data_IF_762290225772
#
_entry.id   IF_762290225772
#
_cell.length_a   1.000
_cell.length_b   1.000
_cell.length_c   1.000
_cell.angle_alpha   90.00
_cell.angle_beta   90.00
_cell.angle_gamma   90.00
#
_symmetry.space_group_name_H-M   'P 1'
#
loop_
_entity.id
_entity.type
_entity.pdbx_description
1 polymer ?
#
# COMPACT_ATOMS: atom_id res chain seq x y z
N UNK A 1 -9.96 9.31 -37.27
CA UNK A 1 -8.46 9.75 -37.12
C UNK A 1 -7.55 8.21 -37.04
N UNK A 2 -6.74 7.47 -37.72
CA UNK A 2 -5.63 6.47 -37.09
C UNK A 2 -5.32 7.01 -35.88
N UNK A 3 -5.37 5.93 -34.92
CA UNK A 3 -4.67 6.02 -33.62
C UNK A 3 -3.24 6.45 -34.28
N UNK A 4 -2.69 7.11 -32.55
CA UNK A 4 -1.34 7.20 -32.86
C UNK A 4 -0.31 5.84 -32.79
N UNK A 5 1.30 5.81 -33.31
CA UNK A 5 1.75 4.33 -33.68
C UNK A 5 2.00 4.15 -32.26
N UNK A 6 1.76 4.72 -31.22
CA UNK A 6 1.98 4.50 -29.37
C UNK A 6 0.71 4.48 -28.58
N UNK A 7 -0.50 4.02 -29.57
CA UNK A 7 -1.30 3.54 -29.34
C UNK A 7 -1.19 1.91 -28.35
N UNK A 8 -2.15 1.57 -26.75
CA UNK A 8 -2.28 0.73 -26.68
C UNK A 8 -3.23 0.02 -27.58
N UNK A 9 -2.83 -1.46 -27.43
CA UNK A 9 -3.89 -2.52 -28.11
C UNK A 9 -4.64 -2.91 -26.95
N UNK A 10 -5.73 -3.71 -27.16
CA UNK A 10 -6.44 -4.25 -26.35
C UNK A 10 -5.60 -5.66 -25.73
N UNK A 11 -5.04 -6.04 -25.71
CA UNK A 11 -4.18 -7.05 -25.05
C UNK A 11 -3.03 -6.20 -23.75
N UNK A 12 -2.75 -4.85 -24.88
CA UNK A 12 -1.50 -4.16 -23.58
C UNK A 12 -2.65 -3.53 -22.33
N UNK A 13 -3.61 -2.99 -22.79
CA UNK A 13 -4.67 -2.31 -22.26
C UNK A 13 -4.97 -3.81 -20.76
N UNK A 14 -5.44 -4.58 -21.42
CA UNK A 14 -5.86 -5.35 -20.46
C UNK A 14 -4.38 -6.45 -19.37
N UNK A 15 -2.87 -6.37 -19.87
CA UNK A 15 -1.90 -6.27 -19.30
C UNK A 15 -1.95 -5.77 -18.30
N UNK A 16 -2.08 -4.33 -18.65
CA UNK A 16 -1.92 -3.16 -17.49
C UNK A 16 -3.02 -2.63 -16.94
N UNK A 17 -4.36 -3.50 -16.87
CA UNK A 17 -5.15 -3.13 -15.67
C UNK A 17 -4.79 -4.61 -14.96
N UNK A 18 -4.55 -5.76 -15.44
CA UNK A 18 -4.32 -6.63 -14.47
C UNK A 18 -2.87 -6.76 -13.67
N UNK A 19 -2.16 -5.82 -14.24
CA UNK A 19 -0.78 -5.60 -13.42
C UNK A 19 -1.58 -4.23 -12.04
N UNK A 20 -2.23 -3.51 -12.68
CA UNK A 20 -2.37 -2.32 -12.06
C UNK A 20 -3.47 -3.10 -10.22
N UNK A 21 -4.34 -4.23 -10.54
CA UNK A 21 -5.00 -5.02 -9.81
C UNK A 21 -4.01 -5.29 -8.88
N UNK A 22 -3.07 -5.84 -9.45
CA UNK A 22 -2.11 -6.32 -8.10
C UNK A 22 -1.58 -5.85 -6.88
N UNK A 23 -1.72 -4.15 -6.99
CA UNK A 23 -0.82 -3.43 -6.27
C UNK A 23 -1.77 -3.82 -5.09
N UNK A 24 -1.07 -3.33 -3.90
CA UNK A 24 -1.73 -3.25 -2.86
C UNK A 24 -2.73 -2.40 -2.03
N UNK A 25 -3.48 -3.10 -0.89
CA UNK A 25 -4.83 -1.92 -0.81
C UNK A 25 -5.31 -2.20 0.68
N UNK A 26 -6.05 -1.62 1.79
CA UNK A 26 -6.38 -1.52 2.81
C UNK A 26 -6.84 -3.06 3.16
N UNK A 27 -6.60 -3.63 3.50
CA UNK A 27 -7.56 -5.16 3.97
C UNK A 27 -7.51 -5.80 2.89
N UNK A 28 -7.27 -5.96 1.47
CA UNK A 28 -7.36 -6.05 0.44
C UNK A 28 -8.55 -5.81 -0.64
N UNK A 29 -8.81 -4.54 -0.27
CA UNK A 29 -10.73 -4.18 -0.38
C UNK A 29 -10.40 -3.70 -2.20
N UNK A 30 -9.01 -3.24 -2.85
CA UNK A 30 -9.09 -3.00 -4.27
C UNK A 30 -9.89 -1.99 -4.59
N UNK A 31 -10.12 -0.68 -3.90
CA UNK A 31 -10.99 0.51 -3.79
C UNK A 31 -10.93 0.78 -5.52
N UNK A 32 -10.58 0.49 -6.53
CA UNK A 32 -10.18 1.23 -7.74
C UNK A 32 -11.33 0.29 -8.73
N UNK A 33 -11.36 1.39 -9.76
CA UNK A 33 -11.68 0.93 -10.60
C UNK A 33 -10.94 1.65 -12.55
N UNK A 34 -10.64 0.56 -13.20
CA UNK A 34 -9.97 1.16 -14.85
C UNK A 34 -10.64 1.37 -15.47
N UNK A 35 -10.21 2.77 -16.31
CA UNK A 35 -10.91 2.54 -17.53
C UNK A 35 -9.55 2.93 -18.84
N UNK A 36 -9.84 1.60 -19.18
CA UNK A 36 -8.56 1.98 -20.60
C UNK A 36 -9.00 2.03 -21.80
N UNK A 37 -8.42 2.95 -22.82
CA UNK A 37 -8.34 2.71 -24.16
C UNK A 37 -6.91 3.44 -24.58
N UNK A 38 -6.94 3.14 -25.96
CA UNK A 38 -5.46 3.18 -26.63
C UNK A 38 -5.06 4.36 -26.84
N UNK A 39 -5.37 5.41 -25.62
CA UNK A 39 -4.61 6.40 -24.89
C UNK A 39 -4.31 6.69 -23.70
N UNK A 40 -4.39 5.07 -23.22
CA UNK A 40 -3.85 5.47 -21.56
C UNK A 40 -4.81 5.07 -20.62
N UNK A 41 -4.86 5.07 -19.72
CA UNK A 41 -5.40 4.70 -18.21
C UNK A 41 -6.29 5.64 -17.23
N UNK A 42 -7.51 5.71 -17.26
CA UNK A 42 -7.92 6.57 -15.94
C UNK A 42 -8.09 5.65 -14.66
N UNK A 43 -7.84 6.04 -13.48
CA UNK A 43 -7.58 5.13 -11.89
C UNK A 43 -8.74 6.01 -11.12
N UNK A 44 -9.95 5.20 -11.39
CA UNK A 44 -10.91 6.07 -10.38
C UNK A 44 -11.51 5.25 -9.40
N UNK A 45 -11.78 6.04 -7.93
CA UNK A 45 -11.76 5.39 -6.94
C UNK A 45 -13.30 4.61 -6.61
N UNK A 46 -13.11 3.43 -6.25
CA UNK A 46 -14.93 3.12 -5.64
C UNK A 46 -14.42 3.03 -4.18
N UNK A 47 -14.88 3.61 -3.25
CA UNK A 47 -14.90 4.09 -1.85
C UNK A 47 -16.38 2.56 -0.98
N UNK A 48 -16.92 2.69 -1.87
CA UNK A 48 -17.74 1.23 -0.96
C UNK A 48 -17.05 0.33 -1.04
N UNK A 49 -16.39 -0.29 -1.17
CA UNK A 49 -14.99 -1.75 -1.34
C UNK A 49 -14.20 -1.47 -0.24
N UNK A 50 -13.77 0.10 0.05
CA UNK A 50 -13.22 0.52 1.47
C UNK A 50 -13.43 -0.09 2.42
N UNK A 51 -12.99 -0.44 3.52
CA UNK A 51 -13.64 -0.07 4.78
C UNK A 51 -13.73 1.53 5.44
N UNK A 52 -15.04 1.24 5.95
CA UNK A 52 -15.83 3.03 6.37
C UNK A 52 -15.51 3.22 7.57
N UNK A 53 -15.47 2.40 8.49
CA UNK A 53 -15.04 2.53 10.09
C UNK A 53 -14.52 3.14 10.67
N UNK A 54 -13.00 4.01 10.17
CA UNK A 54 -12.28 4.49 10.43
C UNK A 54 -12.14 5.73 10.40
N UNK A 55 -11.40 7.00 11.01
CA UNK A 55 -11.58 7.97 10.33
C UNK A 55 -10.29 8.09 9.80
N UNK A 56 -9.54 6.69 9.05
CA UNK A 56 -8.51 6.92 8.23
C UNK A 56 -9.43 6.56 6.45
N UNK A 57 -10.42 6.22 6.49
CA UNK A 57 -11.28 5.49 5.19
C UNK A 57 -10.80 6.01 3.79
N UNK A 58 -10.99 7.78 3.98
CA UNK A 58 -11.14 8.30 2.77
C UNK A 58 -9.77 8.36 2.69
N UNK A 59 -8.95 8.64 3.01
CA UNK A 59 -7.21 8.41 2.78
C UNK A 59 -6.71 6.91 2.20
N UNK A 60 -7.51 6.11 3.22
CA UNK A 60 -6.69 4.95 2.60
C UNK A 60 -7.03 4.20 1.36
N UNK A 61 -8.32 4.96 1.19
CA UNK A 61 -9.10 4.75 -0.91
C UNK A 61 -7.82 5.18 -1.71
N UNK A 62 -7.73 6.64 -1.70
CA UNK A 62 -6.79 7.66 -2.19
C UNK A 62 -5.22 7.05 -2.35
N UNK A 63 -4.88 6.23 -1.38
CA UNK A 63 -3.39 5.32 -0.78
C UNK A 63 -3.21 4.06 -1.65
N UNK A 64 -4.21 3.39 -1.59
CA UNK A 64 -4.71 2.11 -2.78
C UNK A 64 -4.75 2.78 -3.92
N UNK A 65 -5.14 3.56 -4.27
CA UNK A 65 -5.23 3.81 -5.86
C UNK A 65 -4.04 4.66 -6.24
N UNK A 66 -3.23 5.20 -5.17
CA UNK A 66 -1.43 5.46 -5.86
C UNK A 66 -0.84 4.32 -5.79
N UNK A 67 -0.89 3.71 -5.14
CA UNK A 67 0.05 2.44 -5.30
C UNK A 67 -0.39 1.82 -6.62
N UNK A 68 -1.87 1.61 -7.01
CA UNK A 68 -2.37 1.04 -8.12
C UNK A 68 -1.86 2.07 -9.19
N UNK A 69 -1.95 3.36 -9.31
CA UNK A 69 -1.25 4.14 -10.03
C UNK A 69 0.05 3.65 -10.20
N UNK A 70 0.70 3.61 -10.05
CA UNK A 70 2.37 3.34 -9.97
C UNK A 70 2.33 2.17 -10.67
N UNK A 71 1.57 1.30 -10.50
CA UNK A 71 1.84 -0.26 -10.91
C UNK A 71 0.97 0.04 -12.20
N UNK A 72 0.23 1.01 -12.60
CA UNK A 72 0.10 1.34 -14.05
C UNK A 72 1.31 2.22 -14.48
N UNK A 73 1.77 3.01 -14.07
CA UNK A 73 3.03 3.53 -14.72
C UNK A 73 4.28 2.59 -14.95
N UNK A 74 4.41 2.04 -13.83
CA UNK A 74 5.36 0.64 -14.54
C UNK A 74 4.74 -0.36 -15.35
N UNK A 75 3.73 -0.89 -15.52
CA UNK A 75 3.44 -1.27 -16.73
C UNK A 75 3.60 -1.32 -17.76
N UNK A 76 3.09 0.46 -18.14
CA UNK A 76 3.57 1.24 -19.31
C UNK A 76 4.93 1.13 -19.89
N UNK A 77 5.50 1.92 -18.73
CA UNK A 77 6.78 2.20 -18.93
C UNK A 77 7.32 0.73 -19.37
N UNK A 78 7.27 -0.69 -18.58
CA UNK A 78 7.75 -1.94 -19.20
C UNK A 78 7.77 -2.62 -21.08
N UNK A 79 6.31 -1.43 -21.63
CA UNK A 79 5.94 -1.45 -22.67
C UNK A 79 6.32 -0.49 -23.78
N UNK A 80 7.67 -0.05 -22.75
CA UNK A 80 8.17 1.03 -23.91
C UNK A 80 7.14 2.80 -24.23
N UNK A 81 6.23 2.64 -22.94
CA UNK A 81 5.64 3.78 -22.82
C UNK A 81 6.07 4.99 -22.21
N UNK A 82 5.94 6.33 -23.04
CA UNK A 82 6.30 7.55 -22.04
C UNK A 82 4.83 7.61 -21.91
N UNK A 83 4.62 8.16 -20.81
CA UNK A 83 3.07 8.79 -20.41
C UNK A 83 3.35 10.05 -19.57
N UNK A 84 2.30 10.95 -19.52
CA UNK A 84 1.64 11.81 -18.79
C UNK A 84 0.84 11.55 -17.41
N UNK A 85 1.25 11.73 -16.67
CA UNK A 85 0.62 11.61 -15.18
C UNK A 85 -0.38 12.76 -14.81
N UNK A 86 -1.62 12.91 -14.94
CA UNK A 86 -2.27 14.21 -13.94
C UNK A 86 -3.45 13.32 -12.95
N UNK A 87 -3.06 13.95 -11.46
CA UNK A 87 -3.64 13.36 -10.09
C UNK A 87 -4.46 14.53 -10.25
N UNK A 88 -5.83 13.89 -10.05
CA UNK A 88 -7.33 14.83 -9.71
C UNK A 88 -7.62 15.25 -10.60
N UNK A 89 -7.50 15.24 -11.69
CA UNK A 89 -7.43 16.48 -13.54
C UNK A 89 -8.91 16.98 -12.97
N UNK A 90 -10.18 16.50 -12.42
CA UNK A 90 -11.36 16.81 -12.51
C UNK A 90 -11.42 17.74 -11.28
N UNK A 91 -11.61 18.81 -10.64
CA UNK A 91 -12.20 19.73 -9.48
C UNK A 91 -13.64 18.86 -9.30
N UNK A 92 -14.34 18.38 -10.02
CA UNK A 92 -15.64 18.45 -9.77
C UNK A 92 -16.16 16.99 -9.92
N UNK A 93 -14.72 16.02 -9.98
CA UNK A 93 -15.19 14.24 -10.31
C UNK A 93 -14.09 14.22 -8.99
N UNK A 94 -13.79 13.76 -7.91
CA UNK A 94 -13.24 13.25 -6.71
C UNK A 94 -13.22 11.81 -7.04
N UNK A 95 -13.67 11.09 -7.50
CA UNK A 95 -13.59 9.37 -7.79
C UNK A 95 -12.44 9.43 -8.90
N UNK A 96 -12.08 10.14 -9.97
CA UNK A 96 -11.58 10.20 -10.83
C UNK A 96 -10.08 10.72 -10.19
N UNK A 97 -9.20 9.33 -9.57
CA UNK A 97 -7.90 9.69 -8.89
C UNK A 97 -7.33 10.22 -9.93
N UNK A 98 -6.63 9.65 -11.09
CA UNK A 98 -6.01 9.96 -12.20
C UNK A 98 -5.95 9.64 -13.56
N UNK A 99 -5.52 10.72 -14.56
CA UNK A 99 -5.36 9.89 -15.88
C UNK A 99 -4.24 9.86 -16.32
N UNK A 100 -3.97 8.95 -16.93
CA UNK A 100 -2.33 8.79 -17.17
C UNK A 100 -2.58 8.36 -18.80
N UNK A 101 -1.87 9.52 -19.67
CA UNK A 101 -2.04 9.45 -21.02
C UNK A 101 -0.38 8.99 -21.44
N UNK A 102 -0.67 8.03 -22.39
CA UNK A 102 0.22 7.93 -23.59
C UNK A 102 0.81 8.75 -24.24
N UNK A 103 2.10 9.08 -24.12
CA UNK A 103 2.54 10.48 -25.18
C UNK A 103 3.64 10.09 -25.97
N UNK A 104 4.10 8.90 -26.24
CA UNK A 104 5.08 8.57 -26.79
C UNK A 104 5.43 7.02 -26.88
N UNK A 105 6.90 6.91 -27.16
CA UNK A 105 7.65 5.80 -26.70
C UNK A 105 8.74 6.43 -25.87
N UNK A 106 9.96 5.54 -24.96
CA UNK A 106 10.43 5.85 -24.00
C UNK A 106 9.75 6.01 -22.67
N UNK A 107 9.81 5.10 -22.36
CA UNK A 107 8.95 4.77 -21.27
C UNK A 107 10.31 4.91 -19.79
N UNK A 108 9.59 5.23 -18.21
CA UNK A 108 10.45 5.62 -17.16
C UNK A 108 11.37 4.18 -17.30
N UNK A 109 12.55 3.99 -17.56
CA UNK A 109 13.77 2.86 -16.74
C UNK A 109 13.22 2.27 -16.15
N UNK A 110 13.90 2.98 -14.45
CA UNK A 110 13.62 2.84 -13.13
C UNK A 110 12.59 1.90 -13.16
N UNK A 111 11.06 2.75 -13.49
CA UNK A 111 9.80 1.80 -13.38
C UNK A 111 9.63 0.48 -13.84
N UNK A 112 10.06 0.79 -15.13
CA UNK A 112 10.30 -0.65 -15.82
C UNK A 112 10.69 -1.95 -15.14
N UNK A 113 11.74 -1.31 -14.66
CA UNK A 113 12.86 -2.03 -13.77
C UNK A 113 12.36 -2.84 -12.71
N UNK A 114 11.15 -2.27 -11.89
CA UNK A 114 10.61 -2.63 -10.76
C UNK A 114 9.41 -3.40 -11.10
N UNK A 115 8.49 -3.21 -12.60
CA UNK A 115 7.83 -3.78 -12.61
C UNK A 115 7.81 -5.56 -12.95
N UNK A 116 8.98 -5.97 -12.62
CA UNK A 116 9.18 -7.50 -12.43
C UNK A 116 9.31 -7.97 -11.30
N UNK A 117 9.05 -7.16 -10.11
CA UNK A 117 8.42 -7.68 -8.66
C UNK A 117 7.38 -7.41 -8.43
N UNK A 118 6.09 -6.63 -9.27
CA UNK A 118 5.32 -6.90 -9.24
C UNK A 118 4.10 -8.31 -8.84
N UNK A 119 4.41 -8.87 -9.54
CA UNK A 119 3.70 -10.58 -9.72
C UNK A 119 4.46 -11.39 -7.78
N UNK A 120 5.74 -10.80 -7.78
CA UNK A 120 6.75 -10.93 -6.04
C UNK A 120 5.90 -10.22 -5.11
N UNK A 121 5.73 -9.25 -4.80
CA UNK A 121 5.10 -8.29 -3.77
C UNK A 121 4.49 -8.57 -3.28
N UNK A 122 4.28 -8.95 -1.55
CA UNK A 122 3.44 -9.14 -0.74
C UNK A 122 3.64 -8.61 0.74
N UNK A 123 2.24 -8.07 0.95
CA UNK A 123 2.49 -7.90 2.58
C UNK A 123 2.67 -9.48 3.32
N UNK A 124 3.84 -8.85 4.68
CA UNK A 124 3.90 -10.18 4.97
C UNK A 124 3.75 -9.97 6.48
N UNK A 125 2.81 -10.48 7.08
CA UNK A 125 2.11 -10.69 8.53
C UNK A 125 3.15 -11.30 9.38
N UNK A 126 3.71 -12.42 9.19
CA UNK A 126 4.82 -13.63 9.32
C UNK A 126 5.81 -12.51 10.29
N UNK A 127 6.76 -13.67 10.91
CA UNK A 127 7.67 -13.01 11.46
C UNK A 127 8.74 -12.72 10.39
N UNK A 128 9.70 -12.36 11.03
CA UNK A 128 11.00 -11.24 10.35
C UNK A 128 11.79 -12.33 10.95
N UNK A 129 13.19 -12.21 9.91
CA UNK A 129 14.20 -12.85 10.54
C UNK A 129 15.44 -11.71 11.69
N UNK A 130 16.21 -11.97 12.53
CA UNK A 130 16.18 -10.82 13.62
C UNK A 130 18.06 -10.02 13.18
N UNK A 131 18.21 -10.53 11.58
CA UNK A 131 18.42 -9.84 10.99
C UNK A 131 18.30 -7.84 10.68
N UNK A 132 19.27 -7.30 10.86
CA UNK A 132 19.29 -5.74 10.89
C UNK A 132 18.75 -5.38 9.07
N UNK A 133 17.91 -4.88 8.57
CA UNK A 133 17.66 -4.44 7.06
C UNK A 133 19.22 -3.74 7.05
N UNK A 134 20.15 -3.35 5.92
CA UNK A 134 21.30 -3.07 6.06
C UNK A 134 20.83 -1.47 5.46
N UNK A 135 21.79 -0.36 6.05
CA UNK A 135 21.34 0.70 6.24
C UNK A 135 21.38 0.93 4.69
N UNK A 136 22.15 0.93 3.75
CA UNK A 136 22.06 0.95 2.73
C UNK A 136 20.70 0.66 1.52
N UNK A 137 20.41 -0.52 2.19
CA UNK A 137 18.97 -0.77 1.36
C UNK A 137 18.00 -0.01 1.89
N UNK A 138 17.91 0.93 3.52
CA UNK A 138 17.14 1.76 3.78
C UNK A 138 17.26 2.78 2.88
N UNK A 139 18.43 3.19 2.34
CA UNK A 139 18.52 4.45 2.31
C UNK A 139 18.01 4.55 0.87
N UNK A 140 18.19 3.38 -0.39
CA UNK A 140 17.69 3.16 -1.56
C UNK A 140 15.90 3.27 -1.00
N UNK A 141 15.52 2.71 -0.23
CA UNK A 141 14.08 2.70 0.36
C UNK A 141 13.56 4.10 0.19
N UNK A 142 14.36 5.28 1.13
CA UNK A 142 14.10 6.37 1.52
C UNK A 142 14.06 7.28 -0.19
N UNK A 143 15.19 6.96 -0.60
CA UNK A 143 15.38 7.51 -2.19
C UNK A 143 14.14 7.28 -3.09
N UNK A 144 13.55 5.53 -3.16
CA UNK A 144 12.27 5.19 -3.93
C UNK A 144 10.84 6.10 -3.40
N UNK A 145 10.87 6.66 -2.02
CA UNK A 145 10.06 7.84 -1.57
C UNK A 145 9.83 8.52 -1.86
N UNK A 146 11.21 9.37 -1.90
CA UNK A 146 11.44 10.80 -2.22
C UNK A 146 10.78 10.90 -3.66
N UNK A 147 11.46 10.14 -4.74
CA UNK A 147 11.23 10.16 -5.96
C UNK A 147 9.77 10.11 -6.03
N UNK A 148 8.93 9.98 -5.81
CA UNK A 148 6.94 9.71 -6.01
C UNK A 148 6.88 11.03 -4.95
N UNK A 149 7.55 12.07 -4.09
CA UNK A 149 7.09 13.11 -3.42
C UNK A 149 6.84 12.81 -1.84
N UNK A 150 7.44 11.71 -1.72
CA UNK A 150 7.08 11.13 -0.09
C UNK A 150 8.16 11.26 0.57
N UNK A 151 8.54 11.09 2.05
CA UNK A 151 9.85 10.74 2.72
C UNK A 151 9.64 9.48 3.45
N UNK A 152 10.57 8.89 3.43
CA UNK A 152 10.24 7.43 4.77
C UNK A 152 10.82 7.68 5.56
N UNK A 153 10.69 8.16 6.73
CA UNK A 153 11.57 8.56 8.21
C UNK A 153 11.90 7.16 8.90
N UNK A 154 12.91 6.85 9.14
CA UNK A 154 13.25 5.66 10.10
C UNK A 154 12.96 5.99 11.73
N UNK A 155 12.69 5.04 12.17
CA UNK A 155 12.80 4.86 13.54
C UNK A 155 13.59 4.40 14.21
N UNK A 156 14.95 4.94 14.06
CA UNK A 156 15.89 4.57 14.70
C UNK A 156 16.37 5.34 15.89
N UNK A 157 15.69 5.82 16.73
CA UNK A 157 16.02 6.91 17.69
C UNK A 157 15.34 5.82 18.51
N UNK A 158 16.38 5.63 19.47
CA UNK A 158 15.30 5.04 20.57
C UNK A 158 14.01 5.71 21.65
N UNK A 159 14.26 7.00 22.02
CA UNK A 159 13.09 7.54 22.66
C UNK A 159 11.62 8.13 21.48
N UNK A 160 12.35 7.78 20.00
CA UNK A 160 10.68 8.00 19.03
C UNK A 160 10.49 6.58 18.88
N UNK A 161 11.11 5.52 18.52
CA UNK A 161 10.91 3.97 18.62
C UNK A 161 10.04 3.61 19.52
N UNK A 162 10.38 4.15 20.89
CA UNK A 162 9.54 3.61 21.71
C UNK A 162 8.33 4.59 21.77
N UNK A 163 8.34 5.61 21.91
CA UNK A 163 6.99 6.48 21.74
C UNK A 163 5.91 5.13 20.75
N UNK A 164 6.27 5.31 19.59
CA UNK A 164 5.58 4.84 18.21
C UNK A 164 5.42 3.60 18.21
N UNK A 165 6.20 2.64 19.06
CA UNK A 165 5.44 1.45 19.34
C UNK A 165 4.33 1.19 20.61
N UNK A 166 4.59 2.34 21.73
CA UNK A 166 3.29 2.38 22.13
C UNK A 166 2.33 3.16 21.91
N UNK A 167 2.45 3.87 20.89
CA UNK A 167 0.97 4.29 19.89
C UNK A 167 0.44 3.43 19.30
N UNK A 168 1.12 2.49 18.87
CA UNK A 168 0.26 1.34 18.00
C UNK A 168 -0.39 0.24 19.01
N UNK A 169 0.52 -0.13 20.20
CA UNK A 169 0.02 -0.58 21.57
C UNK A 169 -1.78 0.18 21.63
N UNK A 170 -1.38 1.21 22.16
CA UNK A 170 -2.38 2.39 22.41
C UNK A 170 -3.74 1.78 21.51
N UNK A 171 -3.52 2.08 20.51
CA UNK A 171 -4.73 1.97 19.25
C UNK A 171 -5.54 0.81 19.26
N UNK A 172 -4.19 -0.30 19.33
CA UNK A 172 -4.73 -1.78 19.17
C UNK A 172 -5.69 -2.54 20.03
N UNK A 173 -4.94 -1.84 21.24
CA UNK A 173 -5.97 -2.13 22.65
C UNK A 173 -7.37 -0.69 22.45
N UNK A 174 -7.33 0.48 22.01
CA UNK A 174 -8.77 1.36 22.46
C UNK A 174 -9.40 0.92 20.80
N UNK A 175 -9.11 -0.13 20.43
CA UNK A 175 -9.64 -0.58 18.79
C UNK A 175 -11.39 -0.45 19.00
N UNK A 176 -12.20 0.36 18.49
CA UNK A 176 -13.71 0.29 18.61
C UNK A 176 -14.42 -1.02 17.59
N UNK A 177 -15.28 -0.85 18.35
CA UNK A 177 -16.18 -2.41 18.26
C UNK A 177 -16.42 -2.60 16.71
N UNK A 178 -17.48 -1.18 16.37
CA UNK A 178 -17.87 -1.06 14.61
C UNK A 178 -16.37 -1.30 13.93
N UNK A 179 -15.41 -1.02 14.44
CA UNK A 179 -14.00 -1.27 13.35
C UNK A 179 -14.00 -3.01 12.98
N UNK A 180 -13.66 -3.02 14.51
CA UNK A 180 -13.80 -4.77 14.54
C UNK A 180 -14.66 -5.58 13.93
N UNK A 181 -16.25 -5.01 13.74
CA UNK A 181 -17.31 -5.95 13.06
C UNK A 181 -16.84 -5.59 11.37
N UNK A 182 -16.06 -4.44 11.19
CA UNK A 182 -16.50 -3.74 9.67
C UNK A 182 -15.38 -4.84 8.90
N UNK A 183 -14.15 -5.15 9.93
CA UNK A 183 -13.12 -6.18 9.60
C UNK A 183 -13.21 -7.76 9.84
N UNK A 184 -13.71 -7.92 10.90
CA UNK A 184 -14.32 -9.13 10.74
C UNK A 184 -15.25 -9.85 9.75
N UNK A 185 -16.25 -9.14 9.27
CA UNK A 185 -17.16 -9.47 7.85
C UNK A 185 -16.35 -9.54 6.68
N UNK A 186 -15.32 -8.60 6.35
CA UNK A 186 -14.48 -8.72 5.36
C UNK A 186 -13.29 -9.80 5.38
N UNK A 187 -13.34 -10.43 6.55
CA UNK A 187 -12.53 -11.60 6.65
C UNK A 187 -13.27 -12.99 6.52
N UNK A 188 -14.27 -12.93 7.25
CA UNK A 188 -14.93 -13.94 7.28
C UNK A 188 -16.53 -13.88 5.65
N UNK A 189 -16.48 -12.99 4.79
CA UNK A 189 -16.52 -13.07 3.31
C UNK A 189 -16.24 -13.98 2.79
N UNK A 190 -17.24 -14.49 1.64
CA UNK A 190 -16.71 -14.82 0.73
C UNK A 190 -16.83 -14.44 -0.57
N UNK A 191 -15.49 -14.72 -1.65
CA UNK A 191 -14.71 -14.75 -0.72
C UNK A 191 -13.97 -14.26 -0.04
N UNK A 192 -12.89 -14.42 1.04
CA UNK A 192 -12.41 -13.54 1.94
C UNK A 192 -11.42 -12.36 1.77
N UNK A 193 -11.66 -11.29 2.01
CA UNK A 193 -11.09 -10.43 1.71
C UNK A 193 -9.88 -10.52 1.80
N UNK A 194 -8.99 -11.04 2.50
CA UNK A 194 -7.74 -11.49 3.04
C UNK A 194 -7.70 -13.04 3.27
N UNK A 195 -7.35 -13.99 2.75
CA UNK A 195 -7.26 -15.28 3.31
C UNK A 195 -6.32 -15.87 4.58
N UNK A 196 -6.91 -16.54 4.89
CA UNK A 196 -6.11 -17.00 6.94
C UNK A 196 -4.48 -17.00 6.30
N UNK A 197 -4.29 -17.68 5.40
CA UNK A 197 -2.79 -18.20 4.99
C UNK A 197 -1.35 -15.90 4.76
N UNK A 198 -2.70 -15.27 4.62
CA UNK A 198 -1.88 -13.67 4.54
C UNK A 198 -2.24 -13.44 5.48
N UNK A 199 -2.97 -13.81 7.04
CA UNK A 199 -3.34 -13.15 8.26
C UNK A 199 -1.81 -12.91 8.65
N UNK A 200 -1.21 -14.09 8.92
CA UNK A 200 0.08 -14.05 9.46
C UNK A 200 -0.53 -15.32 11.07
N UNK A 201 0.67 -15.67 11.68
CA UNK A 201 0.16 -16.38 12.99
C UNK A 201 -0.24 -14.99 13.92
N UNK A 202 -1.41 -15.66 14.92
CA UNK A 202 -1.59 -14.67 16.17
C UNK A 202 -0.42 -14.30 16.92
N UNK A 203 -0.16 -13.27 17.36
CA UNK A 203 1.54 -12.98 17.87
C UNK A 203 1.40 -13.19 19.26
N UNK A 204 2.67 -14.03 20.03
CA UNK A 204 2.70 -14.56 21.02
C UNK A 204 2.71 -13.31 22.13
N UNK A 205 1.78 -12.49 23.01
CA UNK A 205 2.07 -12.05 23.70
C UNK A 205 2.85 -12.16 25.03
N UNK A 206 3.55 -12.50 25.07
CA UNK A 206 4.87 -13.22 26.25
C UNK A 206 5.20 -11.97 26.70
N UNK A 207 5.21 -11.06 26.27
CA UNK A 207 6.00 -9.06 26.39
C UNK A 207 7.34 -9.27 25.62
N UNK A 208 7.75 -10.43 24.97
CA UNK A 208 9.06 -10.37 24.27
C UNK A 208 8.54 -9.88 22.34
N UNK A 209 7.60 -10.15 21.94
CA UNK A 209 7.19 -9.09 20.60
C UNK A 209 7.54 -8.06 20.92
N UNK A 210 7.96 -7.10 19.98
CA UNK A 210 8.13 -5.83 19.75
C UNK A 210 6.58 -4.79 19.95
N UNK A 211 5.37 -5.78 19.90
CA UNK A 211 4.62 -5.28 19.94
C UNK A 211 3.68 -4.33 18.67
N UNK A 212 4.80 -4.22 17.48
CA UNK A 212 4.36 -3.67 16.56
C UNK A 212 3.59 -3.86 15.51
N UNK A 213 2.80 -5.66 15.83
CA UNK A 213 2.31 -6.66 15.01
C UNK A 213 0.58 -6.60 15.43
N UNK A 214 -0.53 -6.03 14.18
CA UNK A 214 -1.44 -6.38 14.67
C UNK A 214 -2.09 -7.85 14.92
N UNK A 215 -2.58 -8.14 15.47
CA UNK A 215 -3.66 -8.86 15.06
C UNK A 215 -5.12 -8.79 14.71
N UNK A 216 -5.04 -8.99 13.33
CA UNK A 216 -6.46 -8.55 12.13
C UNK A 216 -7.71 -9.40 12.52
N UNK A 217 -7.66 -10.72 13.68
CA UNK A 217 -8.63 -11.43 13.37
C UNK A 217 -8.63 -12.06 15.02
N UNK A 218 -8.44 -10.84 15.99
CA UNK A 218 -8.41 -11.52 17.38
C UNK A 218 -9.36 -12.56 17.85
N UNK A 219 -10.46 -11.80 17.46
CA UNK A 219 -11.86 -12.63 17.94
C UNK A 219 -12.56 -13.75 17.08
N UNK A 220 -11.41 -14.05 16.24
CA UNK A 220 -12.01 -15.17 14.66
C UNK A 220 -11.78 -16.40 15.09
N UNK A 221 -11.86 -17.46 15.83
CA UNK A 221 -11.41 -18.82 15.78
C UNK A 221 -11.32 -19.23 14.19
N UNK A 222 -10.33 -19.23 13.62
CA UNK A 222 -9.53 -19.20 11.88
C UNK A 222 -8.72 -20.68 12.13
N UNK A 223 -9.51 -22.01 11.56
CA UNK A 223 -8.61 -23.26 10.95
C UNK A 223 -7.35 -23.12 10.56
N UNK A 224 -6.23 -23.65 11.40
CA UNK A 224 -4.72 -23.30 10.58
C UNK A 224 -3.86 -22.32 10.99
N UNK A 225 -4.73 -21.43 11.72
CA UNK A 225 -3.70 -20.46 12.25
C UNK A 225 -2.93 -20.77 13.38
N UNK A 226 -1.70 -20.77 13.66
CA UNK A 226 -0.92 -21.23 14.54
C UNK A 226 -0.59 -19.67 15.52
N UNK A 227 0.25 -19.81 16.59
CA UNK A 227 0.64 -18.43 17.15
C UNK A 227 2.41 -18.34 16.49
N UNK A 228 3.04 -17.75 16.69
CA UNK A 228 4.23 -17.59 16.71
C UNK A 228 5.16 -16.62 17.57
N UNK A 229 6.30 -16.44 17.95
CA UNK A 229 6.58 -14.80 18.43
C UNK A 229 7.39 -14.08 17.82
N UNK A 230 7.35 -12.63 17.51
CA UNK A 230 8.22 -12.41 16.63
C UNK A 230 8.97 -11.45 16.58
N UNK A 231 9.97 -10.76 15.81
CA UNK A 231 10.93 -10.02 16.12
C UNK A 231 11.01 -9.05 17.40
N UNK A 232 11.60 -8.96 18.44
CA UNK A 232 11.72 -8.15 19.04
C UNK A 232 11.85 -7.03 18.61
N UNK A 233 12.78 -6.55 17.99
CA UNK A 233 12.92 -4.66 17.55
C UNK A 233 12.92 -4.94 15.89
N UNK A 234 11.56 -4.81 15.42
CA UNK A 234 11.04 -4.75 13.91
C UNK A 234 11.62 -3.39 13.54
N UNK A 235 12.64 -3.36 12.52
CA UNK A 235 12.63 -2.16 10.94
C UNK A 235 11.52 -1.45 11.63
N UNK A 236 10.75 -0.44 11.79
CA UNK A 236 9.93 0.64 12.16
C UNK A 236 10.58 1.72 10.99
N UNK A 237 9.48 2.38 10.33
CA UNK A 237 9.78 3.50 9.46
C UNK A 237 8.16 4.28 9.43
N UNK A 238 8.36 5.26 9.21
CA UNK A 238 6.59 6.17 9.19
C UNK A 238 6.81 6.83 7.44
N UNK A 239 6.28 6.64 6.52
CA UNK A 239 5.90 6.90 5.26
C UNK A 239 5.40 8.29 5.31
N UNK A 240 5.77 9.20 5.56
CA UNK A 240 5.33 11.05 5.22
C UNK A 240 5.07 11.80 4.21
N UNK A 241 4.51 12.62 3.95
CA UNK A 241 3.54 13.93 2.65
C UNK A 241 4.32 15.71 3.81
N UNK A 242 4.66 15.88 2.41
CA UNK A 242 4.58 17.51 3.66
C UNK A 242 3.29 17.93 3.87
N UNK A 243 2.10 17.66 2.66
CA UNK A 243 1.02 18.43 2.58
C UNK A 243 0.41 16.59 3.40
N UNK A 244 -0.96 17.60 3.92
CA UNK A 244 -2.10 16.40 3.94
C UNK A 244 -3.80 16.59 3.27
N UNK A 245 -3.30 15.54 2.26
CA UNK A 245 -4.49 15.91 1.23
C UNK A 245 -5.28 15.00 0.15
N UNK A 246 -5.81 14.93 -0.48
CA UNK A 246 -6.20 14.16 -2.05
C UNK A 246 -4.76 13.44 -1.99
N UNK A 247 -4.40 14.55 -2.99
CA UNK A 247 -3.03 14.65 -4.50
C UNK A 247 -1.87 14.25 -3.00
N UNK A 248 -1.64 14.53 -1.85
CA UNK A 248 -0.90 13.86 -1.23
C UNK A 248 -0.70 12.16 -0.57
N UNK A 249 -2.22 12.12 -0.90
CA UNK A 249 -2.67 10.57 -0.08
C UNK A 249 -2.22 9.94 -1.27
N UNK A 250 -2.98 10.61 -2.78
CA UNK A 250 -1.82 9.58 -3.72
C UNK A 250 -0.47 9.56 -3.86
N UNK A 251 0.06 10.51 -3.90
CA UNK A 251 1.37 10.46 -4.03
C UNK A 251 2.23 9.65 -3.14
N UNK A 252 1.64 9.60 -1.87
CA UNK A 252 1.86 8.74 -0.59
C UNK A 252 1.82 7.36 -1.21
N UNK A 253 0.62 6.66 -1.98
CA UNK A 253 0.55 5.88 -2.66
C UNK A 253 1.31 5.05 -3.42
N UNK A 254 1.54 5.91 -4.64
CA UNK A 254 2.84 5.92 -5.39
C UNK A 254 4.06 5.86 -4.68
N UNK A 255 4.56 6.19 -3.62
CA UNK A 255 5.35 6.44 -3.19
C UNK A 255 6.16 5.20 -2.58
N UNK A 256 4.78 4.34 -1.59
CA UNK A 256 4.56 3.28 -0.75
C UNK A 256 4.87 2.07 -1.86
N UNK A 257 3.96 2.02 -3.39
CA UNK A 257 4.08 1.25 -3.72
C UNK A 257 5.51 0.70 -4.62
N UNK A 258 6.31 2.13 -5.03
CA UNK A 258 7.23 2.39 -5.49
C UNK A 258 8.74 1.39 -4.61
N UNK A 259 8.75 1.56 -3.05
CA UNK A 259 9.21 1.17 -2.20
C UNK A 259 9.34 -0.23 -1.57
N UNK A 260 7.70 -0.18 -2.11
CA UNK A 260 7.54 -2.27 -1.80
C UNK A 260 8.15 -2.98 -2.88
N UNK A 261 8.33 -2.02 -4.16
CA UNK A 261 8.35 -3.07 -5.19
C UNK A 261 10.20 -3.03 -4.96
N UNK A 262 10.92 -2.15 -4.51
CA UNK A 262 12.09 -2.09 -4.62
C UNK A 262 12.84 -2.73 -3.67
N UNK A 263 11.92 -2.79 -2.14
CA UNK A 263 12.20 -4.06 -0.98
C UNK A 263 12.42 -5.02 -1.53
N UNK A 264 10.75 -5.81 -2.43
CA UNK A 264 11.16 -7.16 -2.89
C UNK A 264 12.48 -7.39 -3.97
N UNK A 265 12.67 -6.59 -4.43
CA UNK A 265 13.68 -6.80 -5.27
C UNK A 265 14.98 -6.80 -4.04
N UNK A 266 15.54 -6.61 -3.30
CA UNK A 266 16.38 -6.54 -1.64
C UNK A 266 16.04 -8.13 -1.13
N UNK A 267 14.28 -8.80 -1.64
CA UNK A 267 14.42 -9.89 -0.17
C UNK A 267 13.84 -9.27 0.82
N UNK A 268 13.73 -7.74 0.68
CA UNK A 268 12.73 -7.49 1.85
C UNK A 268 11.33 -7.72 2.31
N UNK A 269 10.71 -7.62 2.84
CA UNK A 269 9.33 -7.68 3.13
C UNK A 269 8.82 -6.42 4.08
N UNK A 270 7.50 -6.12 3.84
CA UNK A 270 6.91 -5.17 4.53
C UNK A 270 5.43 -5.48 4.66
N UNK A 271 5.31 -5.37 6.22
CA UNK A 271 3.48 -5.24 7.39
C UNK A 271 3.22 -4.14 7.10
N UNK A 272 2.25 -3.55 7.88
CA UNK A 272 1.63 -2.19 8.12
C UNK A 272 1.17 -2.38 9.64
N UNK A 273 1.90 -1.34 10.48
CA UNK A 273 1.71 -1.22 11.93
C UNK A 273 0.64 -0.07 11.89
N UNK A 274 -0.36 0.56 11.33
CA UNK A 274 -0.96 1.87 11.13
C UNK A 274 -2.29 1.94 11.95
N UNK A 275 -2.49 1.25 13.16
CA UNK A 275 -2.96 1.34 13.95
C UNK A 275 -3.40 2.81 14.31
N UNK A 276 -2.29 3.89 14.79
CA UNK A 276 -2.86 4.68 15.17
C UNK A 276 -2.94 5.94 14.55
N UNK A 277 -2.42 5.58 13.11
CA UNK A 277 -3.13 6.39 11.56
C UNK A 277 -4.16 5.93 11.74
N UNK A 278 -5.58 5.10 12.08
CA UNK A 278 -6.68 5.17 11.62
C UNK A 278 -7.42 5.99 12.76
N UNK A 279 -6.85 6.63 14.01
CA UNK A 279 -7.62 7.65 14.71
C UNK A 279 -7.16 9.08 14.46
N UNK A 280 -7.71 9.92 14.50
CA UNK A 280 -6.77 11.19 14.55
C UNK A 280 -5.80 11.49 15.38
N UNK A 281 -6.01 11.50 17.12
CA UNK A 281 -5.40 12.18 17.73
C UNK A 281 -4.23 11.16 17.75
N UNK A 282 -4.15 10.11 17.86
CA UNK A 282 -3.30 9.46 17.71
C UNK A 282 -2.18 9.43 16.61
N UNK A 283 -2.51 9.49 15.18
CA UNK A 283 -1.75 10.27 13.83
C UNK A 283 -0.95 11.36 14.06
N UNK A 284 -2.18 12.40 15.29
CA UNK A 284 -0.94 13.82 15.26
C UNK A 284 -0.14 13.91 16.14
N UNK A 285 0.12 12.37 17.41
CA UNK A 285 0.66 11.74 17.79
C UNK A 285 2.01 11.46 17.25
N UNK A 286 1.72 10.88 16.67
CA UNK A 286 3.18 9.95 15.73
C UNK A 286 3.61 11.26 14.69
N UNK A 287 3.00 12.16 14.67
CA UNK A 287 3.64 13.47 13.80
C UNK A 287 4.44 14.10 15.28
N UNK A 288 4.04 14.08 16.04
CA UNK A 288 4.71 15.37 17.24
C UNK A 288 5.97 15.04 17.39
N UNK A 289 6.65 14.32 16.53
CA UNK A 289 8.44 14.96 17.16
C UNK A 289 8.81 16.46 16.67
N UNK A 290 9.70 17.15 17.22
CA UNK A 290 9.59 18.27 17.27
C UNK A 290 11.24 18.45 16.20
N UNK A 291 11.15 18.08 15.46
CA UNK A 291 11.98 17.37 14.29
C UNK A 291 11.24 17.26 13.00
N UNK A 292 10.26 17.08 13.32
CA UNK A 292 9.53 16.30 11.56
C UNK A 292 8.46 17.44 11.71
N UNK A 293 7.90 17.58 10.42
CA UNK A 293 7.41 18.79 9.50
C UNK A 293 6.34 17.68 8.70
N UNK A 294 6.20 16.34 9.00
CA UNK A 294 5.25 15.79 7.35
C UNK A 294 4.26 15.41 8.40
N UNK A 295 3.71 14.91 7.49
CA UNK A 295 1.94 14.03 8.09
C UNK A 295 2.31 12.90 7.44
N UNK A 296 2.37 12.15 8.44
CA UNK A 296 2.16 10.45 8.75
C UNK A 296 0.96 9.88 7.91
N UNK A 297 1.69 9.23 6.69
CA UNK A 297 0.69 7.86 5.96
C UNK A 297 0.32 6.83 6.09
N UNK A 298 1.55 6.15 6.49
CA UNK A 298 1.95 4.67 6.27
C UNK A 298 2.66 4.41 7.46
N UNK A 299 2.94 3.62 8.79
CA UNK A 299 3.76 2.78 9.68
C UNK A 299 4.10 1.48 8.77
N UNK A 300 5.31 1.13 8.17
CA UNK A 300 5.61 0.30 7.82
C UNK A 300 6.24 -0.66 9.24
N UNK A 301 6.41 -2.00 8.57
CA UNK A 301 7.64 -2.98 9.31
C UNK A 301 8.14 -3.69 8.34
N UNK A 302 9.40 -3.80 8.44
CA UNK A 302 10.11 -4.31 7.53
C UNK A 302 11.25 -5.33 7.72
N UNK A 303 11.62 -6.13 7.14
CA UNK A 303 12.62 -7.09 7.84
C UNK A 303 12.53 -8.47 6.64
N UNK A 304 13.64 -9.50 6.71
CA UNK A 304 13.62 -10.43 6.21
C UNK A 304 12.41 -11.36 6.29
N UNK A 305 11.68 -11.80 5.24
CA UNK A 305 11.04 -13.15 5.50
C UNK A 305 11.28 -14.53 6.04
N UNK A 306 10.81 -14.92 7.17
CA UNK A 306 10.68 -16.22 7.43
C UNK A 306 10.22 -16.92 6.45
N UNK A 307 8.91 -16.87 6.17
CA UNK A 307 8.01 -17.35 5.76
C UNK A 307 7.29 -16.29 4.23
N UNK A 308 7.22 -16.89 3.20
CA UNK A 308 6.28 -16.16 1.90
C UNK A 308 4.68 -16.59 1.80
N UNK A 309 4.09 -15.51 2.13
CA UNK A 309 2.10 -15.82 2.05
C UNK A 309 2.20 -16.31 0.56
N UNK A 310 1.13 -16.77 0.60
CA UNK A 310 0.60 -16.86 -0.69
C UNK A 310 0.22 -15.30 -1.74
N UNK A 311 -0.45 -15.64 -2.97
CA UNK A 311 -0.73 -14.18 -3.57
C UNK A 311 -2.22 -13.55 -3.18
N UNK A 312 -2.57 -12.88 -2.44
CA UNK A 312 -4.04 -12.57 -2.40
C UNK A 312 -4.77 -12.26 -3.10
N UNK A 313 -5.77 -12.88 -3.03
CA UNK A 313 -7.08 -12.99 -4.80
C UNK A 313 -7.39 -11.82 -5.22
N UNK A 314 -7.10 -11.54 -5.79
CA UNK A 314 -7.80 -10.45 -7.02
C UNK A 314 -9.23 -10.41 -7.48
N UNK A 315 -10.04 -9.36 -7.28
CA UNK A 315 -11.27 -9.44 -7.52
C UNK A 315 -11.10 -8.94 -9.79
N UNK A 316 -11.67 -9.58 -10.42
CA UNK A 316 -12.13 -9.72 -12.07
C UNK A 316 -11.95 -7.93 -11.84
N UNK A 317 -11.31 -7.61 -13.22
CA UNK A 317 -11.63 -6.33 -13.93
C UNK A 317 -12.67 -6.20 -14.59
N UNK A 318 -13.77 -5.75 -14.18
CA UNK A 318 -14.38 -5.40 -15.57
C UNK A 318 -14.02 -3.61 -15.84
N UNK A 319 -13.90 -3.86 -17.01
CA UNK A 319 -13.42 -3.02 -18.18
C UNK A 319 -15.29 -1.96 -17.83
N UNK A 320 -15.16 -1.00 -17.58
CA UNK A 320 -16.34 0.35 -17.82
C UNK A 320 -15.97 0.40 -18.77
N UNK A 321 -16.79 0.11 -20.29
CA UNK A 321 -16.30 0.86 -21.47
C UNK A 321 -16.93 2.50 -21.56
N UNK A 322 -15.95 3.29 -21.16
CA UNK A 322 -16.57 4.61 -21.26
C UNK A 322 -17.44 4.74 -22.45
N UNK A 323 -18.15 5.53 -23.01
CA UNK A 323 -18.60 5.66 -24.26
C UNK A 323 -17.83 6.78 -24.88
N UNK A 324 -16.82 6.59 -25.93
CA UNK A 324 -16.03 7.59 -26.92
C UNK A 324 -16.73 8.94 -26.48
N UNK A 325 -16.60 9.82 -25.95
CA UNK A 325 -17.50 11.44 -26.40
C UNK A 325 -16.85 12.02 -27.67
#
# INVERSE_FOLDING_TARGET
>A
MPYPDHALDVPEQTAVAAAAASAPSVLNSQPWLFSTGPQGVEVHADPRRAPTATASARRDVYLSCGAALFTVRAALARLDRAVRVSVLPEAGDPLLVARVTVTGDGGDPEAAALYRWVGDRRTNRHPFRPEPVPAGVLALLGGAAEHEGATLRRLDAEPEYQRVLTLIRRASLAEDDAVREDRADRLTGVPPAVPVENLGPVPRRDGTDGGAVRDLAPDLALPGRGTAAFEPHPELAVLETAEDGPASWVAAGQALQRLLLEATGHGIAASFANQPLEDAELREEVSSSAAHFGHPQMVLRMGYPLTRPPAAPRRPQHHPHYPAA
#
